data_IF_641683915638
#
_entry.id   IF_641683915638
#
_cell.length_a   1.000
_cell.length_b   1.000
_cell.length_c   1.000
_cell.angle_alpha   90.00
_cell.angle_beta   90.00
_cell.angle_gamma   90.00
#
_symmetry.space_group_name_H-M   'P 1'
#
loop_
_entity.id
_entity.type
_entity.pdbx_description
1 polymer ?
#
# COMPACT_ATOMS: atom_id res chain seq x y z
N UNK A 1 -13.28 19.15 -8.64
CA UNK A 1 -12.93 17.79 -7.73
C UNK A 1 -13.34 18.05 -6.73
N UNK A 2 -14.07 17.19 -5.94
CA UNK A 2 -15.03 16.80 -4.73
C UNK A 2 -14.53 17.71 -3.94
N UNK A 3 -14.70 18.52 -3.21
CA UNK A 3 -14.64 19.26 -2.06
C UNK A 3 -14.79 18.21 -0.70
N UNK A 4 -15.32 17.31 -1.08
CA UNK A 4 -15.38 16.48 0.52
C UNK A 4 -14.15 14.92 0.35
N UNK A 5 -14.23 15.01 -1.20
CA UNK A 5 -12.25 14.14 -1.14
C UNK A 5 -11.36 14.93 -0.69
N UNK A 6 -11.14 16.57 -1.38
CA UNK A 6 -9.99 17.51 -0.88
C UNK A 6 -9.89 17.51 0.73
N UNK A 7 -11.17 17.70 1.36
CA UNK A 7 -10.98 17.93 2.99
C UNK A 7 -10.31 16.64 3.86
N UNK A 8 -10.50 15.41 3.31
CA UNK A 8 -10.40 13.63 3.48
C UNK A 8 -9.17 13.66 3.63
N UNK A 9 -8.62 14.16 2.06
CA UNK A 9 -6.62 14.18 1.53
C UNK A 9 -6.18 15.35 2.50
N UNK A 10 -6.64 16.61 3.00
CA UNK A 10 -5.64 17.06 3.77
C UNK A 10 -5.95 16.77 5.30
N UNK A 11 -6.82 16.03 6.09
CA UNK A 11 -6.87 15.25 6.87
C UNK A 11 -5.53 14.03 6.62
N UNK A 12 -5.99 13.01 5.81
CA UNK A 12 -5.10 12.02 5.72
C UNK A 12 -3.79 12.39 5.85
N UNK A 13 -3.08 13.32 4.46
CA UNK A 13 -1.71 13.55 4.39
C UNK A 13 -0.99 14.72 5.56
N UNK A 14 -1.48 15.92 6.31
CA UNK A 14 -1.25 16.57 7.48
C UNK A 14 -1.36 16.02 8.51
N UNK A 15 -2.55 15.15 8.84
CA UNK A 15 -3.05 15.09 10.35
C UNK A 15 -2.46 13.63 10.52
N UNK A 16 -3.32 12.84 9.96
CA UNK A 16 -2.62 11.33 10.10
C UNK A 16 -1.53 10.82 9.69
N UNK A 17 -0.67 11.19 9.08
CA UNK A 17 0.50 10.91 8.55
C UNK A 17 1.37 11.87 8.50
N UNK A 18 1.19 13.40 8.83
CA UNK A 18 2.54 13.93 9.05
C UNK A 18 3.25 14.26 7.93
N UNK A 19 2.71 14.53 6.44
CA UNK A 19 3.37 13.99 5.39
C UNK A 19 4.84 15.42 5.58
N UNK A 20 6.05 15.18 4.89
CA UNK A 20 6.38 16.41 5.12
C UNK A 20 7.05 16.45 3.57
N UNK A 21 7.64 17.96 3.05
CA UNK A 21 8.47 18.13 2.24
C UNK A 21 9.79 17.50 1.93
N UNK A 22 9.78 16.70 0.65
CA UNK A 22 11.42 15.99 0.74
C UNK A 22 11.14 13.82 0.88
N UNK A 23 10.14 14.18 2.16
CA UNK A 23 9.67 12.39 2.19
C UNK A 23 9.33 11.54 1.15
N UNK A 24 9.77 10.43 0.94
CA UNK A 24 8.83 9.61 -0.04
C UNK A 24 7.80 9.09 0.99
N UNK A 25 6.63 9.41 0.21
CA UNK A 25 5.66 8.95 0.31
C UNK A 25 4.52 8.20 -0.51
N UNK A 26 4.20 6.67 -0.02
CA UNK A 26 3.51 5.90 -0.93
C UNK A 26 1.67 6.07 -0.90
N UNK A 27 1.06 5.81 -2.25
CA UNK A 27 -0.12 5.82 -1.64
C UNK A 27 -0.54 4.84 -2.59
N UNK A 28 -1.01 4.10 -1.88
CA UNK A 28 -1.65 2.23 -2.59
C UNK A 28 -3.13 2.24 -2.90
N UNK A 29 -3.55 1.81 -3.59
CA UNK A 29 -5.09 1.93 -3.80
C UNK A 29 -5.52 0.80 -5.24
N UNK A 30 -6.45 0.30 -5.14
CA UNK A 30 -7.56 0.11 -6.39
C UNK A 30 -7.92 1.40 -7.44
N UNK A 31 -7.86 0.78 -8.36
CA UNK A 31 -8.17 1.78 -9.78
C UNK A 31 -9.66 2.84 -9.19
N UNK A 32 -10.22 1.97 -8.72
CA UNK A 32 -11.62 2.70 -8.25
C UNK A 32 -11.71 3.64 -7.27
N UNK A 33 -10.79 3.77 -6.45
CA UNK A 33 -10.14 4.90 -5.56
C UNK A 33 -9.51 5.76 -5.99
N UNK A 34 -9.74 6.13 -7.70
CA UNK A 34 -8.74 7.38 -8.46
C UNK A 34 -9.07 8.62 -7.90
N UNK A 35 -10.19 8.77 -7.61
CA UNK A 35 -10.85 10.48 -7.56
C UNK A 35 -10.15 10.79 -5.76
N UNK A 36 -9.96 10.02 -4.93
CA UNK A 36 -9.31 10.13 -3.71
C UNK A 36 -8.10 10.37 -3.67
N UNK A 37 -7.25 9.47 -4.37
CA UNK A 37 -5.60 9.01 -4.66
C UNK A 37 -5.26 10.35 -5.59
N UNK A 38 -5.82 10.93 -6.25
CA UNK A 38 -5.75 12.18 -7.01
C UNK A 38 -5.77 13.46 -5.86
N UNK A 39 -6.63 13.31 -5.14
CA UNK A 39 -7.16 14.22 -3.66
C UNK A 39 -5.85 14.36 -3.26
N UNK A 40 -5.65 13.12 -2.70
CA UNK A 40 -4.09 12.66 -1.85
C UNK A 40 -2.60 13.21 -2.21
N UNK A 41 -2.65 12.95 -3.88
CA UNK A 41 -1.57 13.28 -4.48
C UNK A 41 -1.50 15.00 -4.71
N UNK A 42 -2.63 15.56 -5.24
CA UNK A 42 -2.85 17.37 -5.38
C UNK A 42 -2.23 17.50 -3.97
N UNK A 43 -2.37 17.14 -2.63
CA UNK A 43 -2.47 17.90 -1.56
C UNK A 43 -0.96 17.53 -1.03
N UNK A 44 -0.22 16.13 -1.57
CA UNK A 44 0.88 15.56 -1.16
C UNK A 44 2.05 16.77 -1.58
N UNK A 45 2.14 16.94 -3.01
CA UNK A 45 2.82 17.70 -3.91
C UNK A 45 2.31 18.75 -3.81
N UNK A 46 1.43 20.06 -3.48
CA UNK A 46 1.57 20.98 -2.94
C UNK A 46 2.41 21.18 -1.43
N UNK A 47 2.92 20.15 -0.52
CA UNK A 47 3.57 20.39 0.54
C UNK A 47 5.26 19.97 -0.11
N UNK A 48 5.44 19.57 -1.25
CA UNK A 48 6.57 19.21 -1.61
C UNK A 48 6.98 17.76 -1.53
N UNK A 49 5.81 16.70 -1.44
CA UNK A 49 6.43 15.21 -0.75
C UNK A 49 6.87 15.00 -2.26
N UNK A 50 7.97 13.78 -2.22
CA UNK A 50 7.59 12.52 -2.92
C UNK A 50 7.35 11.81 -3.15
N UNK A 51 5.89 11.74 -3.74
CA UNK A 51 5.02 10.95 -3.73
C UNK A 51 5.20 9.55 -4.87
N UNK A 52 5.07 8.40 -4.69
CA UNK A 52 4.73 7.01 -5.34
C UNK A 52 3.33 6.74 -5.03
N UNK A 53 2.83 6.37 -6.78
CA UNK A 53 1.50 5.73 -6.64
C UNK A 53 1.62 4.47 -6.90
N UNK A 54 0.78 3.48 -6.02
CA UNK A 54 0.53 1.69 -6.36
C UNK A 54 -0.65 1.63 -6.95
N UNK A 55 -1.37 1.48 -8.39
CA UNK A 55 -2.32 1.13 -8.62
C UNK A 55 -2.54 -0.64 -8.73
N UNK A 56 -3.24 -1.25 -7.93
CA UNK A 56 -3.04 -2.66 -7.56
C UNK A 56 -4.92 -2.79 -8.15
N UNK A 57 -4.52 -4.31 -8.88
CA UNK A 57 -6.04 -4.80 -9.67
C UNK A 57 -5.91 -5.58 -8.38
N UNK A 58 -7.17 -6.01 -8.03
CA UNK A 58 -7.77 -7.31 -6.88
C UNK A 58 -7.48 -8.61 -7.14
N UNK A 59 -7.57 -9.13 -8.48
CA UNK A 59 -7.56 -10.26 -9.04
C UNK A 59 -6.30 -10.57 -9.13
N UNK A 60 -5.35 -9.73 -8.80
CA UNK A 60 -3.60 -10.00 -9.33
C UNK A 60 -3.23 -11.07 -7.92
N UNK A 61 -3.53 -10.71 -6.82
CA UNK A 61 -3.19 -12.20 -5.59
C UNK A 61 -3.61 -13.09 -5.98
N UNK A 62 -4.94 -13.62 -6.36
CA UNK A 62 -6.07 -14.66 -6.63
C UNK A 62 -5.33 -15.21 -8.04
N UNK A 63 -4.97 -14.30 -8.66
CA UNK A 63 -3.97 -14.92 -10.35
C UNK A 63 -2.68 -15.56 -9.70
N UNK A 64 -2.13 -15.06 -8.95
CA UNK A 64 -0.28 -15.69 -8.39
C UNK A 64 -0.98 -17.02 -7.70
N UNK A 65 -1.88 -17.01 -6.03
CA UNK A 65 -2.66 -17.85 -5.88
C UNK A 65 -2.99 -19.08 -6.25
N UNK A 66 -3.55 -19.06 -8.02
CA UNK A 66 -3.66 -20.02 -8.76
C UNK A 66 -3.25 -20.58 -9.15
N UNK A 67 -1.74 -20.40 -10.24
CA UNK A 67 -1.32 -20.09 -10.65
C UNK A 67 0.52 -20.20 -10.20
N UNK A 68 0.91 -19.60 -9.56
CA UNK A 68 1.72 -19.33 -8.87
C UNK A 68 2.48 -20.78 -8.75
N UNK A 69 4.06 -21.01 -8.72
CA UNK A 69 4.58 -21.90 -8.17
C UNK A 69 4.90 -21.75 -6.63
N UNK A 70 5.13 -22.86 -5.75
CA UNK A 70 5.99 -22.65 -4.63
C UNK A 70 6.87 -21.90 -4.20
N UNK A 71 7.79 -21.54 -5.07
CA UNK A 71 9.17 -20.48 -5.62
C UNK A 71 8.86 -19.11 -5.38
N UNK A 72 7.66 -18.60 -6.42
CA UNK A 72 6.99 -17.39 -6.59
C UNK A 72 6.26 -17.27 -5.57
N UNK A 73 5.31 -17.89 -4.92
CA UNK A 73 4.83 -17.78 -3.67
C UNK A 73 5.74 -17.30 -2.39
N UNK A 74 6.85 -17.85 -2.49
CA UNK A 74 7.70 -17.37 -1.75
C UNK A 74 9.18 -16.34 -1.78
N UNK A 75 8.69 -15.70 -3.01
CA UNK A 75 9.33 -14.73 -3.67
C UNK A 75 9.03 -13.29 -2.94
N UNK A 76 9.89 -12.76 -2.19
CA UNK A 76 9.96 -11.32 -1.62
C UNK A 76 10.82 -10.44 -3.01
N UNK A 77 9.99 -9.67 -3.44
CA UNK A 77 10.65 -8.81 -4.31
C UNK A 77 11.84 -7.39 -3.82
N UNK A 78 12.75 -7.77 -4.29
CA UNK A 78 14.23 -6.59 -4.13
C UNK A 78 13.35 -5.03 -3.90
N UNK A 79 12.71 -4.60 -5.14
CA UNK A 79 12.14 -3.26 -4.96
C UNK A 79 11.61 -3.11 -3.21
N UNK A 80 10.81 -4.44 -3.16
CA UNK A 80 9.89 -4.34 -2.02
C UNK A 80 10.68 -3.96 -0.54
N UNK A 81 12.18 -4.79 -0.73
CA UNK A 81 12.73 -4.48 0.57
C UNK A 81 13.04 -2.96 0.71
N UNK A 82 13.62 -2.44 -0.64
CA UNK A 82 14.36 -0.60 -0.70
C UNK A 82 12.87 -0.15 -0.30
N UNK A 83 11.70 -0.52 -0.76
CA UNK A 83 10.74 0.54 -0.28
C UNK A 83 10.63 0.82 0.78
N UNK A 84 10.91 -0.94 1.83
CA UNK A 84 10.30 -0.62 3.14
C UNK A 84 11.20 0.15 3.67
N UNK A 85 12.71 -0.15 3.35
CA UNK A 85 13.73 1.15 4.00
C UNK A 85 13.44 2.49 3.68
N UNK A 86 13.48 2.66 2.33
CA UNK A 86 12.59 4.20 2.56
C UNK A 86 11.71 5.00 2.68
N UNK A 87 10.32 4.44 2.79
CA UNK A 87 9.51 5.25 3.21
C UNK A 87 9.32 5.65 4.56
N UNK A 88 8.85 7.21 4.55
CA UNK A 88 8.59 8.02 5.58
C UNK A 88 7.35 7.73 5.84
N UNK A 89 6.57 7.82 4.97
CA UNK A 89 4.73 7.67 4.70
C UNK A 89 4.34 6.29 3.43
N UNK A 90 3.00 5.98 4.45
CA UNK A 90 2.50 5.00 3.17
C UNK A 90 0.56 5.37 3.48
N UNK A 91 0.28 5.63 2.77
CA UNK A 91 -1.59 5.73 2.74
C UNK A 91 -1.89 4.03 1.86
N UNK A 92 -2.90 3.64 2.62
CA UNK A 92 -3.56 2.34 1.75
C UNK A 92 -5.06 2.63 1.59
N UNK A 93 -5.52 2.80 0.85
CA UNK A 93 -7.14 3.00 0.49
C UNK A 93 -7.51 1.80 0.36
N UNK A 94 -8.74 0.94 0.79
CA UNK A 94 -8.74 -0.34 0.33
C UNK A 94 -10.42 0.24 -0.22
N UNK A 95 -10.72 -0.38 -1.34
CA UNK A 95 -11.72 -0.01 -2.16
C UNK A 95 -12.19 -1.30 -2.90
N UNK A 96 -11.57 -2.76 -2.57
CA UNK A 96 -11.98 -3.94 -2.87
C UNK A 96 -13.74 -3.83 -3.40
N UNK A 97 -14.25 -4.21 -4.34
CA UNK A 97 -15.21 -4.54 -4.70
C UNK A 97 -16.28 -5.80 -4.81
N UNK A 98 -15.08 -6.74 -4.29
CA UNK A 98 -15.00 -7.95 -4.27
C UNK A 98 -14.77 -8.50 -2.54
N UNK A 99 -15.26 -8.94 -1.99
CA UNK A 99 -14.47 -9.22 -0.53
C UNK A 99 -14.64 -10.39 -0.69
N UNK A 100 -14.85 -11.20 -1.58
CA UNK A 100 -14.86 -12.96 -1.87
C UNK A 100 -13.99 -13.71 -2.83
N UNK A 101 -13.20 -12.82 -3.36
CA UNK A 101 -12.10 -13.13 -4.69
C UNK A 101 -11.06 -14.00 -3.98
N UNK A 102 -10.99 -14.39 -2.60
CA UNK A 102 -10.05 -15.36 -2.13
C UNK A 102 -10.69 -16.46 -2.27
N UNK A 103 -12.01 -16.94 -1.26
CA UNK A 103 -12.73 -17.96 -1.20
C UNK A 103 -12.74 -19.07 -1.38
N UNK A 104 -12.03 -19.61 -2.55
CA UNK A 104 -12.01 -20.54 -3.52
C UNK A 104 -10.42 -21.33 -3.74
N UNK A 105 -9.91 -20.16 -2.63
CA UNK A 105 -8.13 -20.32 -2.60
C UNK A 105 -7.60 -21.83 -1.95
N UNK A 106 -6.79 -22.27 -2.42
CA UNK A 106 -6.28 -23.42 -1.26
C UNK A 106 -5.55 -22.64 -0.39
N UNK A 107 -5.81 -22.89 1.00
CA UNK A 107 -5.54 -22.27 2.11
C UNK A 107 -3.71 -22.33 2.40
N UNK A 108 -3.41 -23.76 2.01
CA UNK A 108 -1.87 -23.56 2.09
C UNK A 108 -1.24 -22.35 1.18
N UNK A 109 -1.23 -22.35 -0.09
CA UNK A 109 -0.72 -21.49 -0.80
C UNK A 109 -1.08 -20.12 -0.55
N UNK A 110 -1.88 -19.96 0.24
CA UNK A 110 -2.48 -18.46 0.99
C UNK A 110 -0.94 -18.56 2.19
N UNK A 111 -0.74 -19.54 2.90
CA UNK A 111 0.28 -19.36 3.98
C UNK A 111 1.71 -19.79 3.33
N UNK A 112 1.96 -19.70 2.36
CA UNK A 112 3.02 -20.13 1.36
C UNK A 112 3.19 -18.13 1.20
N UNK A 113 2.20 -17.64 0.84
CA UNK A 113 2.09 -16.53 0.50
C UNK A 113 2.66 -15.22 1.35
N UNK A 114 1.80 -15.74 2.68
CA UNK A 114 1.87 -15.35 4.41
C UNK A 114 3.46 -15.46 4.59
N UNK A 115 3.96 -16.42 4.20
CA UNK A 115 5.52 -16.94 4.59
C UNK A 115 6.88 -16.00 4.13
N UNK A 116 6.08 -15.90 2.24
CA UNK A 116 7.41 -15.28 1.62
C UNK A 116 7.16 -13.62 2.02
N UNK A 117 5.88 -13.38 2.27
CA UNK A 117 5.81 -11.91 2.59
C UNK A 117 6.13 -11.30 4.14
N UNK A 118 6.64 -11.92 4.82
CA UNK A 118 6.94 -12.01 6.36
C UNK A 118 8.07 -11.28 6.72
N UNK A 119 9.36 -11.04 6.10
CA UNK A 119 9.99 -9.93 6.01
C UNK A 119 10.33 -9.05 5.80
N UNK A 120 8.91 -8.62 4.92
CA UNK A 120 8.52 -6.82 4.11
C UNK A 120 7.71 -6.46 5.57
N UNK A 121 6.39 -7.36 6.31
CA UNK A 121 6.07 -7.26 7.14
C UNK A 121 6.27 -7.09 8.79
N UNK A 122 7.43 -7.94 8.48
CA UNK A 122 7.75 -7.45 10.21
C UNK A 122 8.88 -6.17 10.41
N UNK A 123 9.75 -5.87 8.97
CA UNK A 123 10.34 -4.45 8.74
C UNK A 123 9.46 -3.22 8.88
N UNK A 124 8.35 -3.34 8.51
CA UNK A 124 7.20 -2.68 8.35
C UNK A 124 6.65 -2.55 10.00
N UNK A 125 6.09 -3.42 10.34
CA UNK A 125 5.67 -3.26 11.59
C UNK A 125 6.89 -2.75 12.68
N UNK A 126 7.84 -3.12 12.83
CA UNK A 126 9.17 -2.49 13.53
C UNK A 126 9.42 -1.00 13.25
N UNK A 127 9.35 -0.68 12.00
CA UNK A 127 9.52 0.90 11.56
C UNK A 127 8.36 1.73 11.85
N UNK A 128 6.48 0.86 11.88
CA UNK A 128 5.72 1.48 12.32
C UNK A 128 5.90 1.91 13.83
N UNK A 129 6.12 0.75 14.69
CA UNK A 129 6.35 0.84 15.86
C UNK A 129 7.48 1.65 16.48
N UNK A 130 8.82 2.39 16.43
CA UNK A 130 9.80 3.07 16.38
C UNK A 130 9.15 4.74 15.42
N UNK A 131 8.19 4.35 15.10
CA UNK A 131 7.93 5.86 14.40
C UNK A 131 8.72 6.43 13.12
N UNK A 132 9.71 5.71 12.52
CA UNK A 132 10.28 6.00 11.12
C UNK A 132 9.47 5.84 10.21
N UNK A 133 8.33 5.13 9.91
CA UNK A 133 7.27 5.02 8.62
C UNK A 133 5.86 5.41 9.32
N UNK A 134 5.12 6.29 8.91
CA UNK A 134 4.03 6.57 9.53
C UNK A 134 2.83 5.65 8.28
N UNK A 135 1.78 5.21 9.04
CA UNK A 135 0.65 4.59 8.53
C UNK A 135 -0.44 4.55 8.55
N UNK A 136 -1.60 4.95 7.42
CA UNK A 136 -2.58 4.65 7.73
C UNK A 136 -3.03 4.17 6.11
#
# INVERSE_FOLDING_TARGET
MDSRLQKLAKVLVNYSLGVKSGQLFKISAEPIAAPLVLAVYEEAIKLGANSVIELGLIDIRETLLKFGNDEQLMYLSPMRKLEVEELQSQLSIWATTNTKNLSNVDPKRQQLLSRGSRPYLERFFERVGNKTLHWC
#
